data_IF_029449518133
#
_entry.id   IF_029449518133
#
_cell.length_a   1.000
_cell.length_b   1.000
_cell.length_c   1.000
_cell.angle_alpha   90.00
_cell.angle_beta   90.00
_cell.angle_gamma   90.00
#
_symmetry.space_group_name_H-M   'P 1'
#
loop_
_entity.id
_entity.type
_entity.pdbx_description
1 polymer ?
#
# COMPACT_ATOMS: atom_id res chain seq x y z
N UNK A 1 20.92 -9.47 -18.94
CA UNK A 1 19.95 -9.07 -18.34
C UNK A 1 19.12 -8.69 -19.87
N UNK A 2 20.05 -7.75 -20.91
CA UNK A 2 19.22 -7.14 -22.15
C UNK A 2 18.64 -8.18 -23.03
N UNK A 3 18.86 -9.03 -23.03
CA UNK A 3 18.12 -10.08 -24.04
C UNK A 3 17.00 -10.96 -23.42
N UNK A 4 16.73 -10.31 -22.18
CA UNK A 4 14.86 -10.82 -21.85
C UNK A 4 14.31 -9.77 -21.32
N UNK A 5 12.93 -9.81 -20.93
CA UNK A 5 12.51 -8.87 -20.71
C UNK A 5 12.33 -9.45 -18.87
N UNK A 6 11.71 -7.99 -18.12
CA UNK A 6 11.51 -8.44 -17.18
C UNK A 6 10.34 -9.74 -16.36
N UNK A 7 9.83 -9.42 -17.27
CA UNK A 7 8.33 -10.44 -17.61
C UNK A 7 8.90 -12.07 -17.51
N UNK A 8 9.72 -12.21 -18.59
CA UNK A 8 10.83 -13.54 -18.80
C UNK A 8 11.95 -13.96 -17.69
N UNK A 9 12.36 -12.77 -17.39
CA UNK A 9 13.17 -13.16 -16.38
C UNK A 9 12.49 -13.32 -14.72
N UNK A 10 10.95 -13.09 -14.57
CA UNK A 10 10.35 -13.23 -13.33
C UNK A 10 9.65 -14.36 -13.45
N UNK A 11 9.50 -15.08 -14.96
CA UNK A 11 8.64 -16.59 -14.91
C UNK A 11 9.87 -17.52 -14.92
N UNK A 12 11.05 -16.63 -14.90
CA UNK A 12 12.17 -17.52 -15.02
C UNK A 12 13.00 -18.02 -13.41
N UNK A 13 12.74 -16.69 -12.66
CA UNK A 13 13.38 -17.04 -11.19
C UNK A 13 12.75 -16.77 -10.58
N UNK A 14 11.47 -16.24 -10.50
CA UNK A 14 10.86 -16.47 -9.30
C UNK A 14 9.91 -17.83 -9.03
N UNK A 15 10.17 -18.07 -7.49
CA UNK A 15 9.99 -19.40 -6.76
C UNK A 15 11.40 -20.58 -7.00
N UNK A 16 12.20 -20.00 -7.67
CA UNK A 16 13.33 -20.58 -7.05
C UNK A 16 13.74 -20.01 -6.24
N UNK A 17 15.37 -20.63 -5.84
CA UNK A 17 16.32 -20.18 -4.71
C UNK A 17 17.20 -18.88 -5.13
N UNK A 18 16.42 -18.52 -5.95
CA UNK A 18 17.85 -17.20 -6.54
C UNK A 18 18.06 -15.65 -6.00
N UNK A 19 17.08 -15.53 -4.94
CA UNK A 19 16.98 -14.30 -4.56
C UNK A 19 16.50 -13.09 -4.83
N UNK A 20 15.38 -13.31 -6.44
CA UNK A 20 15.21 -12.09 -7.41
C UNK A 20 13.80 -11.70 -7.30
N UNK A 21 13.76 -10.38 -7.15
CA UNK A 21 12.57 -9.59 -7.22
C UNK A 21 12.20 -8.59 -8.62
N UNK A 22 11.18 -8.25 -8.99
CA UNK A 22 11.39 -7.43 -9.67
C UNK A 22 11.44 -5.89 -9.58
N UNK A 23 11.61 -4.88 -10.07
CA UNK A 23 11.35 -3.62 -9.72
C UNK A 23 10.51 -3.21 -10.33
N UNK A 24 8.91 -2.85 -9.51
CA UNK A 24 8.15 -2.30 -10.63
C UNK A 24 8.01 -0.84 -10.47
N UNK A 25 7.04 -0.27 -11.42
CA UNK A 25 6.54 0.94 -11.61
C UNK A 25 5.61 0.72 -10.90
N UNK A 26 4.94 2.29 -10.19
CA UNK A 26 3.92 2.60 -8.83
C UNK A 26 2.98 1.79 -8.95
N UNK A 27 2.05 2.35 -10.45
CA UNK A 27 1.01 1.53 -11.55
C UNK A 27 1.31 0.32 -11.23
N UNK A 28 2.42 -0.74 -11.64
CA UNK A 28 2.14 -1.90 -11.33
C UNK A 28 2.66 -2.37 -10.05
N UNK A 29 3.16 -1.95 -9.23
CA UNK A 29 2.86 -2.29 -7.54
C UNK A 29 2.05 -2.72 -7.05
N UNK A 30 0.55 -1.90 -7.08
CA UNK A 30 -0.08 -2.03 -6.67
C UNK A 30 -1.32 -3.24 -7.53
N UNK A 31 -0.88 -3.85 -8.97
CA UNK A 31 -0.95 -4.75 -9.16
C UNK A 31 -0.59 -5.78 -8.89
N UNK A 32 0.66 -6.39 -8.93
CA UNK A 32 1.18 -7.21 -8.19
C UNK A 32 0.34 -8.52 -7.40
N UNK A 33 0.40 -9.53 -7.34
CA UNK A 33 -0.48 -10.53 -6.79
C UNK A 33 -0.16 -10.45 -5.15
N UNK A 34 1.21 -10.55 -4.82
CA UNK A 34 1.21 -10.49 -3.51
C UNK A 34 0.94 -9.16 -2.48
N UNK A 35 1.14 -8.27 -3.43
CA UNK A 35 0.46 -6.83 -3.10
C UNK A 35 -1.17 -6.26 -3.30
N UNK A 36 -1.75 -7.48 -3.66
CA UNK A 36 -3.37 -7.47 -3.66
C UNK A 36 -3.34 -8.42 -2.59
N UNK A 37 -3.17 -9.26 -2.35
CA UNK A 37 -3.12 -10.44 -1.83
C UNK A 37 -3.04 -9.80 -0.36
N UNK A 38 -2.09 -8.94 0.23
CA UNK A 38 -1.65 -8.43 1.33
C UNK A 38 -2.05 -6.89 1.81
N UNK A 39 -3.62 -6.79 0.52
CA UNK A 39 -4.39 -5.37 0.45
C UNK A 39 -3.39 -4.29 1.20
N UNK A 40 -1.74 -4.23 0.04
CA UNK A 40 -1.07 -3.17 0.47
C UNK A 40 -1.51 -1.79 0.50
N UNK A 41 -2.39 -1.78 -0.53
CA UNK A 41 -2.64 -0.35 -1.40
C UNK A 41 -4.76 -0.41 -1.17
N UNK A 42 -4.96 0.73 -1.07
CA UNK A 42 -6.77 1.07 -1.23
C UNK A 42 -6.93 2.12 -1.84
N UNK A 43 -7.86 2.06 -2.51
CA UNK A 43 -8.75 3.21 -3.18
C UNK A 43 -9.44 3.67 -2.65
N UNK A 44 -9.46 5.22 -1.91
CA UNK A 44 -9.97 6.38 -1.19
C UNK A 44 -10.41 7.48 -2.05
N UNK A 45 -11.74 7.98 -2.06
CA UNK A 45 -11.87 8.87 -2.90
C UNK A 45 -11.30 9.67 -4.49
N UNK A 46 -11.18 8.14 -5.00
CA UNK A 46 -10.66 8.13 -6.31
C UNK A 46 -9.14 8.15 -6.45
N UNK A 47 -8.19 8.02 -5.46
CA UNK A 47 -7.47 7.50 -5.28
C UNK A 47 -6.77 6.31 -4.40
N UNK A 48 -5.29 6.34 -4.88
CA UNK A 48 -4.89 5.10 -4.59
C UNK A 48 -3.86 5.24 -3.53
N UNK A 49 -4.15 4.37 -2.33
CA UNK A 49 -3.06 5.36 -1.02
C UNK A 49 -2.29 3.54 -0.39
N UNK A 50 -1.47 4.17 -0.31
CA UNK A 50 -0.40 3.05 0.94
C UNK A 50 -1.73 2.29 2.06
N UNK A 51 -2.03 1.14 1.95
CA UNK A 51 -2.73 0.89 3.05
C UNK A 51 -2.32 1.24 4.91
N UNK A 52 -2.55 1.59 5.36
CA UNK A 52 -2.27 1.83 7.08
C UNK A 52 -1.66 0.45 7.76
N UNK A 53 -0.07 1.18 8.21
CA UNK A 53 0.80 -0.03 9.26
C UNK A 53 1.24 0.65 9.92
N UNK A 54 1.38 0.14 11.05
CA UNK A 54 1.15 -1.51 11.66
C UNK A 54 -0.47 -1.56 11.47
N UNK A 55 -0.35 -3.07 11.13
CA UNK A 55 -2.04 -3.63 11.12
C UNK A 55 -2.17 -4.34 12.78
N UNK A 56 -3.24 -3.23 13.08
CA UNK A 56 -3.42 -3.76 14.70
C UNK A 56 -5.10 -4.61 14.65
N UNK A 57 -4.82 -5.49 15.58
CA UNK A 57 -6.29 -6.75 15.26
C UNK A 57 -7.57 -6.00 15.40
N UNK A 58 -7.65 -5.43 16.73
CA UNK A 58 -8.29 -4.82 17.81
C UNK A 58 -8.94 -3.76 16.76
N UNK A 59 -8.02 -2.71 16.71
CA UNK A 59 -8.48 -1.22 16.09
C UNK A 59 -7.18 -0.98 14.84
N UNK A 60 -7.89 -1.81 13.66
CA UNK A 60 -7.07 -1.56 12.62
C UNK A 60 -7.28 -0.09 12.12
N UNK A 61 -6.24 0.15 11.34
CA UNK A 61 -6.22 1.70 10.91
C UNK A 61 -6.99 1.58 9.80
N UNK A 62 -7.52 3.02 8.99
CA UNK A 62 -8.33 3.34 7.59
C UNK A 62 -7.73 4.67 7.62
N UNK A 63 -7.69 4.52 6.15
CA UNK A 63 -7.63 5.64 5.26
C UNK A 63 -8.94 6.79 5.57
N UNK A 64 -8.54 8.16 5.97
CA UNK A 64 -9.88 8.60 6.52
C UNK A 64 -9.70 9.91 5.07
N UNK A 65 -11.12 10.18 4.81
CA UNK A 65 -11.27 11.80 4.26
C UNK A 65 -10.21 13.49 5.10
N UNK A 66 -9.98 13.95 4.26
CA UNK A 66 -9.15 15.32 5.38
C UNK A 66 -9.74 16.21 5.51
N UNK A 67 -10.72 16.31 5.75
CA UNK A 67 -12.05 17.46 6.18
C UNK A 67 -11.96 17.47 7.63
N UNK A 68 -11.27 16.75 8.50
CA UNK A 68 -11.47 17.82 9.75
C UNK A 68 -10.88 19.06 9.88
N UNK A 69 -11.47 19.40 10.74
CA UNK A 69 -10.80 21.45 11.17
C UNK A 69 -9.87 21.05 12.27
N UNK A 70 -9.04 21.65 13.15
CA UNK A 70 -8.79 22.41 13.80
C UNK A 70 -9.75 22.31 15.22
N UNK A 71 -10.50 23.09 15.22
CA UNK A 71 -11.46 23.26 16.29
C UNK A 71 -12.52 21.56 16.52
N UNK A 72 -12.86 20.96 15.69
CA UNK A 72 -13.18 19.56 15.36
C UNK A 72 -12.73 18.54 16.42
N UNK A 73 -11.52 18.58 16.16
CA UNK A 73 -10.00 17.84 16.58
C UNK A 73 -10.08 18.48 18.05
N UNK A 74 -9.22 19.73 18.56
CA UNK A 74 -9.92 20.20 19.62
C UNK A 74 -10.85 19.99 20.58
N UNK A 75 -12.35 19.57 20.29
CA UNK A 75 -13.22 19.66 20.98
C UNK A 75 -13.42 18.04 21.08
N UNK A 76 -12.78 16.96 20.14
CA UNK A 76 -13.01 15.60 20.44
C UNK A 76 -11.78 15.33 21.53
N UNK A 77 -10.66 16.23 21.89
CA UNK A 77 -10.13 15.61 22.79
C UNK A 77 -10.10 16.53 23.71
N UNK A 78 -11.11 17.29 24.26
CA UNK A 78 -11.60 18.12 25.74
C UNK A 78 -10.74 19.05 25.57
N UNK A 79 -9.84 19.77 24.66
CA UNK A 79 -9.05 20.87 24.87
C UNK A 79 -9.48 22.13 24.52
N UNK A 80 -9.95 22.93 25.57
CA UNK A 80 -10.34 24.29 25.45
C UNK A 80 -9.75 24.94 26.15
N UNK A 81 -10.17 26.28 25.18
CA UNK A 81 -9.20 27.54 25.77
C UNK A 81 -10.23 28.20 26.26
#
# INVERSE_FOLDING_TARGET
>A
FLTRTQAEWCALLEGSDACFAPVLALDEAREHPHMKARGAYVEHDGAWHPAPAPRFSRTPGAVRSSHDDGADVLARWGAQN
#
